data_IF_319889541382
#
_entry.id   IF_319889541382
#
_cell.length_a   1.000
_cell.length_b   1.000
_cell.length_c   1.000
_cell.angle_alpha   90.00
_cell.angle_beta   90.00
_cell.angle_gamma   90.00
#
_symmetry.space_group_name_H-M   'P 1'
#
loop_
_entity.id
_entity.type
_entity.pdbx_description
1 polymer ?
#
# COMPACT_ATOMS: atom_id res chain seq x y z
N UNK A 1 -1.52 14.10 -4.74
CA UNK A 1 -1.90 12.74 -5.05
C UNK A 1 -2.72 11.98 -3.11
N UNK A 2 -4.24 11.96 -4.09
CA UNK A 2 -5.21 11.05 -3.04
C UNK A 2 -5.12 9.56 -3.29
N UNK A 3 -3.68 8.95 -3.15
CA UNK A 3 -3.76 7.39 -3.33
C UNK A 3 -4.50 6.91 -2.02
N UNK A 4 -3.96 7.49 -0.64
CA UNK A 4 -4.54 7.36 0.78
C UNK A 4 -5.88 7.35 0.90
N UNK A 5 -6.60 7.95 0.40
CA UNK A 5 -7.79 8.26 1.13
C UNK A 5 -8.63 7.03 -0.10
N UNK A 6 -8.09 7.28 -1.03
CA UNK A 6 -8.68 6.19 -1.79
C UNK A 6 -8.62 4.48 -1.58
N UNK A 7 -7.12 4.34 -1.17
CA UNK A 7 -7.04 2.93 -1.07
C UNK A 7 -7.18 2.51 0.82
N UNK A 8 -7.76 3.53 1.28
CA UNK A 8 -8.11 3.21 2.60
C UNK A 8 -9.80 3.05 3.02
N UNK A 9 -10.56 3.54 1.69
CA UNK A 9 -11.80 3.91 1.75
C UNK A 9 -12.30 2.06 1.99
N UNK A 10 -13.63 2.36 3.11
CA UNK A 10 -14.27 0.73 3.20
C UNK A 10 -15.13 0.43 2.16
N UNK A 11 -15.39 0.96 1.11
CA UNK A 11 -16.13 0.84 -0.23
C UNK A 11 -14.85 0.96 -1.66
N UNK A 12 -13.96 0.69 -1.12
CA UNK A 12 -13.18 0.65 -2.42
C UNK A 12 -13.00 -0.59 -2.82
N UNK A 13 -13.55 -0.36 -4.33
CA UNK A 13 -13.62 -1.48 -5.44
C UNK A 13 -12.71 -1.50 -6.22
N UNK A 14 -11.41 -1.10 -5.95
CA UNK A 14 -10.22 -1.47 -6.63
C UNK A 14 -10.07 -2.67 -6.98
N UNK A 15 -10.03 -3.82 -5.82
CA UNK A 15 -10.01 -5.09 -6.23
C UNK A 15 -11.04 -6.03 -6.85
N UNK A 16 -11.85 -5.30 -7.10
CA UNK A 16 -12.73 -5.76 -8.30
C UNK A 16 -12.86 -5.35 -9.83
N UNK A 17 -11.82 -4.43 -9.83
CA UNK A 17 -11.36 -3.38 -11.11
C UNK A 17 -9.93 -4.60 -11.48
N UNK A 18 -9.46 -5.21 -11.29
CA UNK A 18 -8.26 -5.54 -10.84
C UNK A 18 -6.89 -4.40 -10.59
N UNK A 19 -7.06 -3.54 -9.88
CA UNK A 19 -6.49 -2.82 -10.07
C UNK A 19 -5.55 -2.42 -8.49
N UNK A 20 -4.42 -2.76 -8.24
CA UNK A 20 -3.80 -2.78 -7.16
C UNK A 20 -2.95 -1.20 -7.02
N UNK A 21 -3.79 -0.98 -6.36
CA UNK A 21 -3.28 0.95 -6.28
C UNK A 21 -2.49 0.51 -5.17
N UNK A 22 -1.92 -0.02 -4.50
CA UNK A 22 -0.83 -0.09 -3.10
C UNK A 22 0.27 -0.72 -4.59
N UNK A 23 0.41 -1.24 -4.93
CA UNK A 23 1.59 -1.57 -5.94
C UNK A 23 1.82 0.00 -6.94
N UNK A 24 0.70 0.38 -7.60
CA UNK A 24 1.09 1.91 -8.15
C UNK A 24 1.34 2.89 -7.52
N UNK A 25 0.78 2.85 -6.11
CA UNK A 25 1.39 3.91 -4.93
C UNK A 25 2.90 3.88 -4.69
N UNK A 26 3.60 2.57 -5.04
CA UNK A 26 4.86 2.40 -4.55
C UNK A 26 5.59 2.46 -6.34
N UNK A 27 5.20 2.24 -6.86
CA UNK A 27 6.02 2.24 -8.35
C UNK A 27 6.28 3.21 -9.10
N UNK A 28 4.61 4.13 -9.25
CA UNK A 28 4.73 4.94 -9.99
C UNK A 28 4.27 6.44 -9.74
N UNK A 29 4.05 6.69 -8.43
CA UNK A 29 3.71 7.25 -7.44
C UNK A 29 4.60 7.91 -5.98
N UNK A 30 5.73 7.20 -6.65
CA UNK A 30 6.70 7.56 -5.97
C UNK A 30 6.91 7.25 -4.17
N UNK A 31 5.95 6.58 -3.93
CA UNK A 31 5.89 6.34 -2.12
C UNK A 31 7.27 5.49 -1.80
N UNK A 32 7.53 4.43 -2.78
CA UNK A 32 8.89 3.82 -2.89
C UNK A 32 9.93 4.48 -2.77
N UNK A 33 10.35 5.92 -3.04
CA UNK A 33 11.35 6.86 -2.79
C UNK A 33 10.91 7.54 -1.57
N UNK A 34 9.94 7.53 -0.77
CA UNK A 34 10.01 8.04 0.79
C UNK A 34 10.42 7.59 1.56
N UNK A 35 11.35 8.66 2.30
CA UNK A 35 12.32 7.83 3.57
C UNK A 35 11.08 7.56 5.14
N UNK A 36 10.21 8.84 5.02
CA UNK A 36 9.38 8.94 6.53
C UNK A 36 10.06 10.43 7.25
N UNK A 37 10.87 10.82 6.32
CA UNK A 37 12.06 12.03 7.03
C UNK A 37 10.87 13.08 7.69
N UNK A 38 9.19 12.81 7.38
CA UNK A 38 8.29 13.96 7.52
C UNK A 38 8.28 15.45 6.75
N UNK A 39 9.85 15.36 5.65
CA UNK A 39 9.67 16.56 5.48
C UNK A 39 8.29 17.53 4.82
N UNK A 40 7.55 16.17 4.17
CA UNK A 40 6.16 17.14 4.00
C UNK A 40 5.12 16.98 4.78
N UNK A 41 5.42 16.94 6.11
CA UNK A 41 4.52 17.21 7.51
C UNK A 41 4.66 18.43 7.71
N UNK A 42 6.27 18.81 7.52
CA UNK A 42 7.07 19.97 8.44
C UNK A 42 6.48 21.47 7.49
N UNK A 43 6.58 21.07 6.07
CA UNK A 43 6.28 22.49 5.29
C UNK A 43 4.80 22.50 4.75
N UNK A 44 3.86 21.55 5.15
CA UNK A 44 2.56 21.59 4.94
C UNK A 44 1.39 22.91 5.22
N UNK A 45 1.27 24.01 4.67
CA UNK A 45 0.56 25.16 5.08
C UNK A 45 -0.68 25.18 6.02
N UNK A 46 -1.21 23.65 5.56
CA UNK A 46 -2.53 23.31 6.01
C UNK A 46 -2.43 22.57 7.60
N UNK A 47 -1.21 22.49 8.01
CA UNK A 47 -0.97 21.31 9.17
C UNK A 47 -1.27 19.92 9.53
N UNK A 48 -1.57 19.36 7.85
CA UNK A 48 -2.03 17.94 7.67
C UNK A 48 -0.47 17.30 8.45
N UNK A 49 -0.93 16.45 8.85
CA UNK A 49 0.14 15.12 9.16
C UNK A 49 -0.02 13.95 8.36
N UNK A 50 0.84 14.48 6.90
CA UNK A 50 0.34 13.54 6.31
C UNK A 50 1.19 12.36 5.95
N UNK A 51 2.25 12.21 6.68
CA UNK A 51 3.16 11.50 6.89
C UNK A 51 2.76 10.67 8.14
N UNK A 52 1.92 10.83 9.01
CA UNK A 52 1.67 9.78 10.00
C UNK A 52 0.28 9.05 9.49
N UNK A 53 -0.11 10.27 8.84
CA UNK A 53 -1.94 9.39 8.62
C UNK A 53 -2.40 8.80 7.36
N UNK A 54 -1.70 8.98 6.44
CA UNK A 54 -1.44 8.71 4.87
C UNK A 54 -0.56 7.87 4.51
N UNK A 55 1.09 8.25 4.57
CA UNK A 55 2.18 7.73 4.14
C UNK A 55 2.79 6.99 4.72
N UNK A 56 2.92 6.34 6.38
CA UNK A 56 2.61 5.29 6.97
C UNK A 56 2.04 4.16 6.33
N UNK A 57 0.61 4.30 6.57
CA UNK A 57 -0.20 3.13 6.76
C UNK A 57 -0.64 2.49 5.28
N UNK A 58 0.42 3.30 4.06
CA UNK A 58 0.16 2.82 2.89
C UNK A 58 1.53 2.02 2.43
N UNK A 59 2.39 2.64 3.54
CA UNK A 59 3.69 1.73 3.24
C UNK A 59 3.96 0.29 3.79
N UNK A 60 2.94 0.14 5.42
CA UNK A 60 2.70 -0.96 5.70
C UNK A 60 1.86 -1.49 5.28
N UNK A 61 1.29 -1.23 4.41
CA UNK A 61 0.08 -2.64 3.61
C UNK A 61 0.60 -2.76 2.11
N UNK A 62 1.65 -1.87 1.64
CA UNK A 62 2.70 -2.42 0.31
C UNK A 62 3.71 -3.26 1.04
N UNK A 63 4.08 -3.08 2.20
CA UNK A 63 4.87 -4.55 2.96
C UNK A 63 4.30 -5.55 3.35
N UNK A 64 3.10 -5.64 3.92
CA UNK A 64 2.27 -6.82 4.62
C UNK A 64 2.55 -7.61 3.24
N UNK A 65 2.25 -6.70 2.03
CA UNK A 65 1.71 -8.00 0.83
C UNK A 65 3.03 -8.31 -0.01
N UNK A 66 3.88 -7.67 0.24
CA UNK A 66 5.23 -8.19 0.01
C UNK A 66 5.86 -9.01 0.69
N UNK A 67 6.24 -9.08 1.94
CA UNK A 67 6.92 -9.99 2.54
C UNK A 67 5.79 -10.89 3.55
N UNK A 68 4.48 -10.85 3.44
CA UNK A 68 4.41 -11.47 4.53
C UNK A 68 4.39 -13.18 3.88
N UNK A 69 5.19 -13.89 4.70
CA UNK A 69 5.30 -15.22 4.30
C UNK A 69 4.03 -16.30 4.95
N UNK A 70 2.92 -15.83 5.15
CA UNK A 70 1.54 -16.60 4.96
C UNK A 70 1.19 -16.19 3.10
N UNK A 71 1.19 -15.40 3.00
CA UNK A 71 0.23 -14.97 1.79
C UNK A 71 1.14 -15.66 0.61
N UNK A 72 2.34 -15.64 0.17
CA UNK A 72 2.72 -16.35 -1.09
C UNK A 72 2.55 -18.20 -0.63
N UNK A 73 2.85 -18.31 0.57
CA UNK A 73 2.62 -19.82 1.40
C UNK A 73 1.22 -20.25 1.20
N UNK A 74 0.08 -20.23 1.24
CA UNK A 74 -1.25 -19.93 0.15
C UNK A 74 -1.19 -20.21 -0.86
N UNK A 75 -0.21 -19.17 -1.45
CA UNK A 75 -0.05 -19.26 -3.25
C UNK A 75 0.13 -20.65 -3.91
N UNK A 76 1.79 -20.82 -2.84
CA UNK A 76 2.24 -22.13 -3.29
C UNK A 76 1.70 -23.40 -3.17
N UNK A 77 1.42 -23.63 -1.63
CA UNK A 77 0.46 -25.05 -1.09
C UNK A 77 -0.74 -25.06 -1.80
N UNK A 78 -1.01 -24.32 -2.62
CA UNK A 78 -3.05 -24.17 -3.37
C UNK A 78 -2.40 -24.93 -4.53
N UNK A 79 -1.34 -24.43 -5.33
CA UNK A 79 -0.64 -25.35 -6.16
C UNK A 79 -0.35 -26.15 -6.44
N UNK A 80 -0.05 -26.68 -4.95
CA UNK A 80 0.70 -28.09 -4.90
C UNK A 80 -0.58 -29.59 -4.86
N UNK A 81 -1.67 -28.40 -4.11
CA UNK A 81 -2.65 -29.81 -4.07
C UNK A 81 -3.68 -30.09 -5.39
N UNK A 82 -3.69 -28.95 -6.08
CA UNK A 82 -4.48 -29.60 -7.86
C UNK A 82 -3.63 -29.92 -8.09
N UNK A 83 -2.64 -30.50 -7.71
CA UNK A 83 -1.61 -31.19 -9.14
C UNK A 83 -1.03 -32.86 -8.25
N UNK A 84 -1.77 -33.14 -7.20
CA UNK A 84 -2.30 -34.40 -6.90
C UNK A 84 -3.67 -35.13 -7.29
#
# INVERSE_FOLDING_TARGET
>A
MRVAELDMHPLDAAAESGLDRKTTAQDEHGLGYCNITKCCTEVCPEGIKITDNALIPLKERAIDRKYDPLVWLGSKIRRRSSAG
#
